data_IF_820422704520
#
_entry.id   IF_820422704520
#
_cell.length_a   1.000
_cell.length_b   1.000
_cell.length_c   1.000
_cell.angle_alpha   90.00
_cell.angle_beta   90.00
_cell.angle_gamma   90.00
#
_symmetry.space_group_name_H-M   'P 1'
#
loop_
_entity.id
_entity.type
_entity.pdbx_description
1 polymer ?
#
# COMPACT_ATOMS: atom_id res chain seq x y z
N UNK A 1 -81.68 42.84 1.00
CA UNK A 1 -80.66 42.99 0.18
C UNK A 1 -79.37 43.01 1.57
N UNK A 2 -78.74 42.24 1.33
CA UNK A 2 -77.92 41.72 2.45
C UNK A 2 -76.43 41.75 1.92
N UNK A 3 -75.86 43.17 3.52
CA UNK A 3 -74.85 43.84 2.93
C UNK A 3 -73.38 42.64 3.43
N UNK A 4 -72.57 42.15 2.64
CA UNK A 4 -71.42 41.51 2.73
C UNK A 4 -70.22 42.29 3.49
N UNK A 5 -69.77 42.11 4.64
CA UNK A 5 -68.61 42.66 4.99
C UNK A 5 -67.19 41.83 4.89
N UNK A 6 -66.40 42.62 4.42
CA UNK A 6 -65.42 41.90 3.93
C UNK A 6 -64.36 41.93 5.59
N UNK A 7 -64.02 40.95 6.30
CA UNK A 7 -63.28 41.29 7.34
C UNK A 7 -61.70 41.02 6.47
N UNK A 8 -60.53 42.05 6.57
CA UNK A 8 -59.37 41.92 6.13
C UNK A 8 -58.43 41.18 7.68
N UNK A 9 -58.16 39.52 7.15
CA UNK A 9 -57.56 39.34 8.39
C UNK A 9 -56.26 39.44 7.69
N UNK A 10 -55.17 40.26 8.70
CA UNK A 10 -53.86 40.71 8.60
C UNK A 10 -52.67 39.42 9.77
N UNK A 11 -52.25 38.80 8.25
CA UNK A 11 -51.51 37.39 8.51
C UNK A 11 -50.12 37.81 8.89
N UNK A 12 -49.41 38.21 10.27
CA UNK A 12 -47.94 38.57 11.03
C UNK A 12 -47.33 37.79 10.36
N UNK A 13 -46.50 37.43 8.99
CA UNK A 13 -45.50 37.04 8.77
C UNK A 13 -44.45 37.17 10.11
N UNK A 14 -44.18 36.33 11.34
CA UNK A 14 -42.81 36.18 12.11
C UNK A 14 -42.20 35.49 11.13
N UNK A 15 -40.89 36.59 10.41
CA UNK A 15 -40.10 35.53 10.05
C UNK A 15 -38.83 35.43 11.59
N UNK A 16 -39.52 33.78 11.93
CA UNK A 16 -37.73 33.50 12.53
C UNK A 16 -36.70 32.98 11.66
N UNK A 17 -35.87 34.09 12.12
CA UNK A 17 -34.31 33.71 11.16
C UNK A 17 -34.15 32.35 11.46
N UNK A 18 -34.30 31.17 11.26
CA UNK A 18 -33.18 30.41 11.16
C UNK A 18 -31.75 30.11 10.99
N UNK A 19 -31.26 30.89 11.77
CA UNK A 19 -29.52 30.78 11.28
C UNK A 19 -29.35 29.50 11.57
N UNK A 20 -28.89 29.78 9.99
CA UNK A 20 -28.48 27.79 9.57
C UNK A 20 -26.90 28.13 10.39
N UNK A 21 -26.30 27.94 11.96
CA UNK A 21 -25.28 27.81 12.59
C UNK A 21 -24.25 26.74 11.16
N UNK A 22 -23.44 27.06 10.28
CA UNK A 22 -22.79 26.65 9.19
C UNK A 22 -21.59 26.51 10.68
N UNK A 23 -21.53 24.94 11.14
CA UNK A 23 -20.65 24.70 12.25
C UNK A 23 -19.82 24.14 11.06
N UNK A 24 -18.94 24.83 10.77
CA UNK A 24 -17.76 24.33 10.18
C UNK A 24 -16.93 23.21 10.62
N UNK A 25 -17.14 22.11 9.80
CA UNK A 25 -16.93 20.80 10.46
C UNK A 25 -15.26 20.64 10.37
N UNK A 26 -15.45 20.60 11.58
CA UNK A 26 -13.09 20.42 11.89
C UNK A 26 -13.08 19.60 11.23
N UNK A 27 -11.91 19.73 9.98
CA UNK A 27 -11.10 18.94 9.19
C UNK A 27 -10.79 17.93 10.14
N UNK A 28 -11.25 16.79 10.08
CA UNK A 28 -11.12 15.14 10.60
C UNK A 28 -9.77 15.54 10.49
N UNK A 29 -8.74 14.76 11.77
CA UNK A 29 -7.37 15.24 12.01
C UNK A 29 -7.02 13.80 10.87
N UNK A 30 -5.69 13.84 10.15
CA UNK A 30 -4.91 12.92 9.27
C UNK A 30 -4.70 11.74 10.05
N UNK A 31 -5.01 10.72 9.11
CA UNK A 31 -4.65 8.93 9.52
C UNK A 31 -2.88 9.62 9.43
N UNK A 32 -2.39 8.95 10.43
CA UNK A 32 -0.62 8.91 10.35
C UNK A 32 -0.52 7.40 10.20
N UNK A 33 0.06 7.17 8.90
CA UNK A 33 0.39 5.92 8.86
C UNK A 33 2.09 5.51 8.78
N UNK A 34 2.70 4.89 9.43
CA UNK A 34 4.01 4.59 9.27
C UNK A 34 4.01 3.34 8.56
N UNK A 35 4.99 2.92 7.41
CA UNK A 35 4.73 1.81 6.44
C UNK A 35 6.69 1.40 6.56
N UNK A 36 6.50 -0.31 6.62
CA UNK A 36 7.64 -0.53 7.38
C UNK A 36 7.78 -1.46 5.65
N UNK A 37 9.01 -1.26 5.40
CA UNK A 37 9.61 -2.20 3.86
C UNK A 37 10.47 -2.96 4.35
N UNK A 38 9.95 -4.07 3.97
CA UNK A 38 10.66 -5.80 3.60
C UNK A 38 11.49 -6.04 2.97
N UNK A 39 11.93 -6.98 2.43
CA UNK A 39 12.34 -7.36 1.15
C UNK A 39 12.34 -8.99 1.56
N UNK A 40 13.61 -9.84 1.42
CA UNK A 40 13.52 -11.32 1.98
C UNK A 40 13.76 -11.43 3.17
N UNK A 41 12.22 -12.37 3.66
CA UNK A 41 12.49 -13.12 4.98
C UNK A 41 13.49 -14.43 5.21
N UNK A 42 14.11 -14.48 6.05
CA UNK A 42 15.18 -15.73 5.83
C UNK A 42 15.08 -16.83 7.32
N UNK A 43 15.18 -17.68 7.40
CA UNK A 43 15.58 -18.79 8.49
C UNK A 43 16.52 -18.20 9.01
N UNK A 44 17.86 -17.09 9.05
CA UNK A 44 18.39 -16.84 9.77
C UNK A 44 19.30 -16.58 8.76
N UNK A 45 19.33 -15.26 9.42
CA UNK A 45 21.02 -14.45 9.06
C UNK A 45 20.64 -12.79 9.01
N UNK A 46 21.19 -11.81 8.11
CA UNK A 46 21.14 -10.29 8.36
C UNK A 46 21.41 -9.65 6.93
N UNK A 47 20.75 -8.82 6.71
CA UNK A 47 21.42 -7.72 4.95
C UNK A 47 20.51 -6.37 4.99
N UNK A 48 21.08 -5.71 4.68
CA UNK A 48 20.21 -4.46 4.12
C UNK A 48 19.20 -4.80 3.31
N UNK A 49 18.27 -5.92 2.70
CA UNK A 49 17.33 -6.31 2.13
C UNK A 49 16.79 -7.45 2.46
N UNK A 50 17.32 -8.29 3.50
CA UNK A 50 17.04 -9.87 4.29
C UNK A 50 17.15 -9.37 5.98
N UNK A 51 15.84 -9.85 6.01
CA UNK A 51 15.61 -10.16 8.01
C UNK A 51 15.57 -11.49 7.88
N UNK A 52 15.94 -11.89 9.38
CA UNK A 52 15.70 -13.54 9.88
C UNK A 52 14.19 -13.68 10.39
N UNK A 53 13.19 -14.52 10.18
CA UNK A 53 11.77 -14.84 10.51
C UNK A 53 12.40 -14.19 11.98
N UNK A 54 13.29 -14.55 13.01
CA UNK A 54 12.95 -14.11 14.69
C UNK A 54 13.07 -12.96 14.75
N UNK A 55 13.75 -11.91 13.74
CA UNK A 55 13.77 -10.38 13.85
C UNK A 55 12.26 -9.67 13.47
N UNK A 56 11.97 -10.51 12.53
CA UNK A 56 10.27 -9.87 11.57
C UNK A 56 9.24 -10.22 12.89
N UNK A 57 9.23 -10.99 13.84
CA UNK A 57 8.67 -11.62 14.67
C UNK A 57 8.80 -10.77 16.08
N UNK A 58 9.88 -10.33 16.18
CA UNK A 58 10.50 -8.91 17.22
C UNK A 58 9.67 -7.09 16.35
N UNK A 59 9.75 -7.64 15.61
CA UNK A 59 9.38 -6.12 14.87
C UNK A 59 7.63 -5.95 15.19
N UNK A 60 7.09 -6.79 14.36
CA UNK A 60 5.57 -7.25 14.56
C UNK A 60 5.09 -6.75 16.10
N UNK A 61 5.67 -7.63 17.59
CA UNK A 61 5.53 -7.67 18.24
C UNK A 61 5.92 -6.46 18.84
N UNK A 62 6.82 -5.42 18.60
CA UNK A 62 7.08 -4.15 18.94
C UNK A 62 6.18 -3.42 18.65
N UNK A 63 5.44 -3.40 17.43
CA UNK A 63 4.55 -2.59 16.91
C UNK A 63 3.02 -2.82 17.66
N UNK A 64 2.90 -4.01 18.30
CA UNK A 64 1.57 -4.60 18.62
C UNK A 64 1.66 -3.71 20.42
N UNK A 65 2.76 -4.09 20.70
CA UNK A 65 3.39 -3.72 22.17
C UNK A 65 3.34 -2.25 22.44
N UNK A 66 3.37 -1.43 21.57
CA UNK A 66 3.89 0.01 20.93
C UNK A 66 2.56 0.66 21.06
N UNK A 67 1.26 -0.06 20.75
CA UNK A 67 0.04 0.41 20.50
C UNK A 67 -0.34 0.99 19.19
N UNK A 68 0.76 0.38 18.04
CA UNK A 68 0.22 0.11 16.55
C UNK A 68 -1.07 -0.27 15.82
N UNK A 69 -1.51 -0.36 15.41
CA UNK A 69 -2.24 -1.30 14.76
C UNK A 69 -2.22 -1.42 13.13
N UNK A 70 -1.72 -2.51 12.99
CA UNK A 70 -1.17 -2.79 11.98
C UNK A 70 -2.26 -3.38 10.80
N UNK A 71 -2.00 -2.38 9.94
CA UNK A 71 -3.87 -2.39 8.53
C UNK A 71 -3.19 -3.02 7.67
N UNK A 72 -4.33 -3.29 7.07
CA UNK A 72 -4.25 -3.48 5.06
C UNK A 72 -4.40 -2.36 4.44
N UNK A 73 -3.64 -2.00 3.38
CA UNK A 73 -4.94 -1.02 2.54
C UNK A 73 -5.81 -0.68 1.99
N UNK A 74 -6.82 -1.65 2.22
CA UNK A 74 -7.87 -1.83 2.23
C UNK A 74 -8.68 -1.63 3.54
N UNK A 75 -7.65 -2.30 4.68
CA UNK A 75 -8.64 -1.17 5.66
C UNK A 75 -8.40 0.41 5.40
N UNK A 76 -7.18 0.61 5.18
CA UNK A 76 -7.35 2.10 5.33
C UNK A 76 -8.07 2.76 4.24
N UNK A 77 -8.02 2.20 2.63
CA UNK A 77 -9.32 2.83 1.75
C UNK A 77 -10.67 2.95 2.64
N UNK A 78 -11.28 1.78 3.22
CA UNK A 78 -12.17 1.42 3.93
C UNK A 78 -12.70 2.90 5.00
N UNK A 79 -11.85 3.04 5.78
CA UNK A 79 -11.29 4.46 6.63
C UNK A 79 -11.45 5.30 5.98
N UNK A 80 -10.90 5.96 5.32
CA UNK A 80 -10.76 7.21 4.50
C UNK A 80 -12.29 7.03 3.83
N UNK A 81 -12.77 6.31 3.28
CA UNK A 81 -14.41 6.33 3.01
C UNK A 81 -15.60 6.38 3.68
N UNK A 82 -14.85 6.40 5.16
CA UNK A 82 -15.51 6.67 6.22
C UNK A 82 -16.15 5.65 7.16
N UNK A 83 -15.78 4.12 6.62
CA UNK A 83 -15.92 3.07 7.72
C UNK A 83 -15.67 3.35 8.76
N UNK A 84 -16.00 3.42 9.96
CA UNK A 84 -15.49 2.98 11.39
C UNK A 84 -14.55 2.17 11.82
N UNK A 85 -12.87 2.06 11.40
CA UNK A 85 -12.26 1.07 11.47
C UNK A 85 -11.91 1.78 13.41
N UNK A 86 -11.48 0.33 14.06
CA UNK A 86 -11.11 0.78 15.60
C UNK A 86 -9.86 1.58 15.63
N UNK A 87 -10.03 3.17 15.61
CA UNK A 87 -8.69 3.56 15.32
C UNK A 87 -7.94 3.77 16.98
N UNK A 88 -6.71 3.15 16.33
CA UNK A 88 -5.61 2.96 17.37
C UNK A 88 -4.79 4.85 16.48
N UNK A 89 -4.43 5.35 17.50
CA UNK A 89 -3.51 6.81 16.60
C UNK A 89 -2.42 6.61 15.94
N UNK A 90 -1.71 5.42 16.36
CA UNK A 90 -0.53 4.81 15.27
C UNK A 90 -0.91 3.59 14.33
N UNK A 91 -1.12 3.58 13.11
CA UNK A 91 -1.13 2.86 11.90
C UNK A 91 0.16 2.74 11.49
N UNK A 92 0.28 1.34 11.38
CA UNK A 92 1.61 0.63 10.53
C UNK A 92 0.68 -0.25 9.35
N UNK A 93 1.81 -0.39 8.24
CA UNK A 93 1.71 -1.09 6.81
C UNK A 93 2.57 -1.89 6.57
N UNK A 94 2.83 -3.20 6.33
CA UNK A 94 4.11 -4.15 6.33
C UNK A 94 4.19 -4.50 5.59
N UNK A 95 5.10 -3.99 4.14
CA UNK A 95 5.12 -4.41 3.10
C UNK A 95 6.62 -4.61 2.61
N UNK A 96 6.13 -5.98 2.11
CA UNK A 96 7.76 -6.90 1.30
C UNK A 96 7.36 -7.45 -0.43
N UNK A 97 8.45 -6.32 -0.31
CA UNK A 97 9.23 -6.10 -1.95
C UNK A 97 9.56 -7.50 -2.39
N UNK A 98 9.74 -6.98 -4.04
CA UNK A 98 10.29 -8.36 -5.26
C UNK A 98 9.71 -10.17 -4.62
N UNK A 99 9.25 -10.12 -4.02
CA UNK A 99 8.30 -11.52 -4.07
C UNK A 99 9.65 -12.92 -3.78
N UNK A 100 10.13 -12.63 -3.12
CA UNK A 100 10.68 -13.79 -2.03
C UNK A 100 9.95 -15.04 -1.21
N UNK A 101 10.15 -16.37 -1.72
CA UNK A 101 9.84 -17.29 -1.32
C UNK A 101 9.64 -17.34 0.26
N UNK A 102 10.75 -16.78 0.91
CA UNK A 102 10.71 -16.57 2.09
C UNK A 102 9.99 -16.14 2.35
N UNK A 103 8.63 -14.93 2.11
CA UNK A 103 7.83 -13.70 2.60
C UNK A 103 6.82 -14.90 2.87
N UNK A 104 6.35 -15.70 1.78
CA UNK A 104 5.79 -16.90 1.77
C UNK A 104 5.65 -18.23 3.28
N UNK A 105 6.92 -18.19 3.00
CA UNK A 105 7.32 -19.11 3.94
C UNK A 105 7.53 -19.32 5.35
N UNK A 106 7.98 -17.88 5.50
CA UNK A 106 8.45 -17.46 7.43
C UNK A 106 7.32 -16.17 7.76
N UNK A 107 7.36 -15.30 6.75
CA UNK A 107 6.47 -14.05 6.87
C UNK A 107 5.21 -14.20 7.61
N UNK A 108 4.16 -14.69 6.27
CA UNK A 108 2.97 -15.05 6.17
C UNK A 108 2.56 -15.66 7.83
N UNK A 109 3.11 -16.88 8.00
CA UNK A 109 2.79 -17.43 9.25
C UNK A 109 2.93 -16.36 10.47
N UNK A 110 3.91 -15.39 10.73
CA UNK A 110 4.35 -14.39 11.35
C UNK A 110 2.79 -13.42 11.64
N UNK A 111 2.79 -12.70 10.36
CA UNK A 111 1.12 -12.50 10.33
C UNK A 111 0.03 -12.96 10.88
N UNK A 112 -0.11 -14.23 10.51
CA UNK A 112 -1.28 -14.67 11.08
C UNK A 112 -1.48 -15.01 12.65
N UNK A 113 0.38 -14.98 13.16
CA UNK A 113 0.54 -15.33 14.42
C UNK A 113 -0.38 -13.91 15.00
N UNK A 114 -0.17 -12.86 14.75
CA UNK A 114 -0.69 -11.95 15.03
C UNK A 114 -2.01 -11.32 14.80
N UNK A 115 -2.64 -12.11 13.96
CA UNK A 115 -3.50 -11.49 13.29
C UNK A 115 -4.05 -10.24 12.70
N UNK A 116 -2.46 -10.20 11.69
CA UNK A 116 -2.53 -8.82 11.13
C UNK A 116 -2.30 -9.33 9.54
N UNK A 117 -2.35 -8.38 8.57
CA UNK A 117 -1.91 -8.26 7.39
C UNK A 117 -0.90 -7.51 6.61
N UNK A 118 0.13 -7.87 5.94
CA UNK A 118 0.64 -7.40 5.04
C UNK A 118 0.32 -7.53 3.52
N UNK A 119 1.39 -6.69 2.43
CA UNK A 119 1.85 -6.29 1.28
C UNK A 119 2.94 -7.17 0.54
N UNK A 120 2.29 -8.27 -0.43
CA UNK A 120 3.85 -8.58 -0.32
C UNK A 120 3.60 -8.52 -2.13
N UNK A 121 4.78 -7.20 -2.81
CA UNK A 121 4.94 -6.90 -3.82
C UNK A 121 5.53 -8.03 -4.98
N UNK A 122 5.21 -8.67 -6.01
CA UNK A 122 5.86 -9.35 -6.68
C UNK A 122 5.89 -8.59 -8.00
N UNK A 123 7.36 -9.33 -8.74
CA UNK A 123 7.48 -9.67 -10.31
C UNK A 123 6.97 -10.57 -10.59
N UNK A 124 6.26 -10.16 -11.75
CA UNK A 124 6.40 -11.19 -12.91
C UNK A 124 6.65 -12.28 -13.35
N UNK A 125 8.00 -11.39 -14.09
CA UNK A 125 9.19 -12.41 -14.83
C UNK A 125 9.91 -12.82 -13.56
N UNK A 126 10.11 -12.85 -12.45
CA UNK A 126 10.49 -14.10 -11.26
C UNK A 126 9.78 -15.01 -11.29
N UNK A 127 8.62 -15.08 -11.56
CA UNK A 127 7.03 -15.69 -10.76
C UNK A 127 7.11 -16.51 -11.97
N UNK A 128 7.61 -16.17 -13.14
CA UNK A 128 7.65 -17.39 -14.21
C UNK A 128 9.12 -18.30 -14.24
N UNK A 129 10.47 -17.84 -14.18
CA UNK A 129 11.48 -18.34 -13.80
C UNK A 129 11.40 -19.31 -12.91
N UNK A 130 11.76 -20.56 -13.35
CA UNK A 130 11.84 -22.24 -12.51
C UNK A 130 13.45 -22.09 -11.71
N UNK A 131 14.34 -21.51 -12.67
CA UNK A 131 15.19 -20.98 -11.35
C UNK A 131 15.01 -20.77 -10.31
N UNK A 132 14.29 -19.23 -10.49
CA UNK A 132 14.15 -17.76 -9.87
C UNK A 132 13.57 -18.40 -8.30
N UNK A 133 12.32 -19.88 -8.90
CA UNK A 133 11.65 -19.81 -8.62
C UNK A 133 11.76 -21.70 -7.03
N UNK A 134 13.36 -21.65 -7.42
CA UNK A 134 13.52 -22.93 -6.65
C UNK A 134 13.50 -22.75 -4.80
N UNK A 135 12.32 -23.52 -4.80
CA UNK A 135 12.17 -23.21 -3.39
C UNK A 135 13.22 -23.81 -2.12
N UNK A 136 14.44 -24.50 -2.48
CA UNK A 136 15.47 -24.93 -1.64
C UNK A 136 16.58 -23.33 -1.64
N UNK A 137 16.63 -22.88 -2.53
CA UNK A 137 17.39 -21.22 -2.74
C UNK A 137 17.00 -20.51 -1.59
N UNK A 138 17.76 -20.20 -0.47
CA UNK A 138 17.66 -19.10 0.25
C UNK A 138 16.95 -17.92 -0.25
N UNK A 139 17.50 -17.30 -1.44
CA UNK A 139 16.26 -16.44 -1.99
C UNK A 139 15.67 -16.63 -3.30
N UNK A 140 15.08 -17.84 -3.26
CA UNK A 140 14.28 -18.37 -4.16
C UNK A 140 12.91 -17.43 -3.98
N UNK A 141 12.15 -16.94 -5.36
CA UNK A 141 11.05 -16.51 -5.29
C UNK A 141 9.92 -17.32 -5.38
N UNK A 142 8.59 -16.44 -4.97
CA UNK A 142 7.22 -16.98 -4.85
C UNK A 142 6.61 -17.47 -6.61
N UNK A 143 6.28 -18.84 -6.44
CA UNK A 143 5.41 -19.03 -8.41
C UNK A 143 3.85 -18.84 -8.13
N UNK A 144 3.08 -18.58 -9.16
CA UNK A 144 1.65 -18.26 -9.40
C UNK A 144 0.66 -19.38 -8.23
N UNK A 145 1.63 -20.82 -8.24
CA UNK A 145 0.68 -21.33 -6.68
C UNK A 145 1.04 -20.24 -5.35
N UNK A 146 2.33 -20.04 -4.93
CA UNK A 146 2.49 -19.57 -3.90
C UNK A 146 1.31 -18.06 -3.50
N UNK A 147 1.64 -17.41 -4.64
CA UNK A 147 0.97 -15.86 -4.64
C UNK A 147 -0.17 -16.45 -4.47
N UNK A 148 -0.91 -17.44 -5.29
CA UNK A 148 -2.66 -17.96 -5.30
C UNK A 148 -2.61 -17.95 -3.49
N UNK A 149 -2.05 -18.68 -2.90
CA UNK A 149 -2.00 -19.18 -1.63
C UNK A 149 -1.73 -17.94 -0.68
N UNK A 150 -0.75 -17.14 -0.76
CA UNK A 150 -0.77 -15.85 0.27
C UNK A 150 -2.26 -15.15 -0.13
N UNK A 151 -2.54 -15.32 -1.45
CA UNK A 151 -3.76 -14.01 -1.63
C UNK A 151 -4.88 -14.28 -0.96
N UNK A 152 -5.12 -15.15 -0.09
CA UNK A 152 -5.81 -15.05 0.84
C UNK A 152 -5.81 -14.55 1.97
N UNK A 153 -4.91 -14.09 2.46
CA UNK A 153 -4.50 -13.65 3.70
C UNK A 153 -3.82 -12.23 3.54
N UNK A 154 -2.67 -12.02 2.48
CA UNK A 154 -2.10 -10.99 2.56
C UNK A 154 -2.63 -10.46 1.25
N UNK A 155 -2.14 -8.84 0.96
CA UNK A 155 -2.74 -8.18 0.24
C UNK A 155 -1.60 -8.03 -0.90
N UNK A 156 -1.57 -8.52 -2.07
CA UNK A 156 -0.63 -9.03 -3.51
C UNK A 156 -0.57 -7.73 -3.99
N UNK A 157 0.32 -6.55 -4.82
CA UNK A 157 1.03 -5.61 -5.10
C UNK A 157 2.21 -5.92 -6.25
N UNK A 158 1.63 -5.69 -7.72
CA UNK A 158 2.52 -5.40 -8.51
C UNK A 158 3.46 -4.87 -8.23
N UNK A 159 5.05 -5.09 -8.60
CA UNK A 159 5.94 -4.83 -8.63
C UNK A 159 6.69 -4.79 -10.33
N UNK A 160 6.02 -4.02 -11.19
CA UNK A 160 6.05 -4.52 -12.72
C UNK A 160 6.11 -5.81 -13.09
N UNK A 161 6.35 -6.29 -14.30
CA UNK A 161 6.62 -7.82 -14.93
C UNK A 161 7.83 -7.89 -14.96
N UNK A 162 8.75 -6.94 -15.41
CA UNK A 162 10.20 -7.62 -16.35
C UNK A 162 10.96 -6.04 -15.89
N UNK A 163 10.06 -4.94 -15.21
CA UNK A 163 11.20 -3.56 -15.21
C UNK A 163 11.97 -3.35 -13.95
N UNK A 164 12.64 -4.43 -13.68
CA UNK A 164 13.07 -4.66 -12.57
C UNK A 164 14.61 -4.68 -12.35
N UNK A 165 14.88 -4.30 -13.72
CA UNK A 165 16.30 -4.15 -13.77
C UNK A 165 17.63 -3.40 -13.00
N UNK A 166 18.33 -3.30 -13.17
CA UNK A 166 19.64 -2.42 -12.48
C UNK A 166 20.47 -2.06 -13.17
N UNK A 167 20.75 -2.35 -14.71
CA UNK A 167 21.91 -1.85 -15.70
C UNK A 167 21.65 -0.94 -16.69
N UNK A 168 21.01 -1.39 -17.89
CA UNK A 168 20.73 -0.56 -18.83
C UNK A 168 19.45 0.60 -18.39
N UNK A 169 18.72 -0.08 -17.92
CA UNK A 169 17.47 0.73 -16.82
C UNK A 169 17.47 0.43 -15.75
N UNK A 170 17.61 1.09 -14.85
CA UNK A 170 17.12 0.93 -13.42
C UNK A 170 15.45 1.14 -13.28
N UNK A 171 14.82 0.05 -12.87
CA UNK A 171 13.53 0.40 -12.88
C UNK A 171 12.53 0.74 -13.97
N UNK A 172 11.80 1.75 -13.69
CA UNK A 172 10.69 2.43 -14.76
C UNK A 172 11.70 3.51 -15.32
N UNK A 173 12.68 4.35 -15.39
CA UNK A 173 13.23 4.98 -14.91
C UNK A 173 13.42 5.20 -16.52
N UNK A 174 12.78 6.62 -17.28
CA UNK A 174 12.71 6.80 -18.82
C UNK A 174 14.72 7.12 -19.28
N UNK A 175 14.57 6.46 -20.49
CA UNK A 175 16.20 6.56 -20.60
C UNK A 175 16.57 7.88 -21.70
N UNK A 176 17.67 8.13 -21.32
CA UNK A 176 18.27 9.49 -21.97
C UNK A 176 17.84 8.72 -23.16
N UNK A 177 17.43 10.30 -24.36
CA UNK A 177 16.92 9.82 -25.79
C UNK A 177 15.34 9.08 -26.16
N UNK A 178 15.40 8.27 -25.49
CA UNK A 178 13.96 7.92 -25.33
C UNK A 178 12.43 8.67 -25.55
N UNK A 179 11.70 8.51 -26.63
CA UNK A 179 10.62 9.36 -26.89
C UNK A 179 9.36 9.20 -25.71
N UNK A 180 9.16 10.02 -25.41
CA UNK A 180 7.75 10.14 -24.78
C UNK A 180 7.08 8.85 -24.99
N UNK A 181 6.74 9.02 -26.27
CA UNK A 181 5.92 7.55 -26.76
C UNK A 181 5.90 6.28 -26.88
N UNK A 182 7.25 5.81 -26.97
CA UNK A 182 8.33 4.93 -26.59
C UNK A 182 8.03 4.22 -25.13
N UNK A 183 8.80 5.25 -24.36
CA UNK A 183 8.71 5.10 -23.11
C UNK A 183 7.22 4.80 -21.99
N UNK A 184 6.07 5.32 -22.79
CA UNK A 184 4.71 5.19 -22.38
C UNK A 184 4.16 4.32 -22.69
N UNK A 185 4.76 3.72 -24.20
CA UNK A 185 4.00 2.01 -24.58
C UNK A 185 5.13 1.00 -23.65
N UNK A 186 6.49 1.20 -23.10
CA UNK A 186 7.25 0.38 -22.62
C UNK A 186 6.36 -0.03 -21.46
N UNK A 187 6.12 0.63 -20.01
CA UNK A 187 5.80 1.06 -19.34
C UNK A 187 4.08 0.36 -19.34
N UNK A 188 3.49 0.93 -19.92
CA UNK A 188 1.95 0.15 -20.54
C UNK A 188 2.08 -0.95 -20.45
N UNK A 189 2.68 -1.76 -21.07
CA UNK A 189 2.90 -2.87 -21.69
C UNK A 189 3.09 -4.16 -20.57
N UNK A 190 4.81 -3.11 -19.41
CA UNK A 190 4.84 -4.30 -19.04
C UNK A 190 3.85 -4.13 -17.84
N UNK A 191 3.56 -2.86 -17.45
CA UNK A 191 2.57 -2.77 -15.79
C UNK A 191 1.20 -3.94 -16.25
N UNK A 192 0.47 -3.58 -17.55
CA UNK A 192 -0.48 -4.20 -17.80
C UNK A 192 -0.12 -5.79 -17.89
N UNK A 193 0.94 -6.45 -18.69
CA UNK A 193 1.33 -7.84 -18.06
C UNK A 193 1.75 -8.14 -16.70
N UNK A 194 2.33 -7.56 -16.20
CA UNK A 194 1.78 -8.10 -14.32
C UNK A 194 0.31 -7.88 -13.92
N UNK A 195 -0.15 -6.96 -14.34
CA UNK A 195 -1.95 -6.85 -13.68
C UNK A 195 -2.27 -8.06 -14.56
N UNK A 196 -2.51 -8.59 -15.42
CA UNK A 196 -3.25 -9.17 -16.41
C UNK A 196 -3.01 -10.81 -15.80
N UNK A 197 -1.87 -10.69 -15.45
CA UNK A 197 -1.04 -12.02 -14.71
C UNK A 197 -1.61 -12.49 -12.88
N UNK A 198 -1.27 -11.16 -12.57
CA UNK A 198 -1.90 -11.19 -11.08
C UNK A 198 -3.31 -11.36 -11.23
N UNK A 199 -4.60 -11.15 -11.58
CA UNK A 199 -5.01 -11.43 -11.93
C UNK A 199 -6.07 -12.34 -12.37
N UNK A 200 -5.45 -13.04 -13.15
CA UNK A 200 -5.18 -14.74 -13.57
C UNK A 200 -5.02 -15.41 -12.52
N UNK A 201 -4.10 -15.32 -11.73
CA UNK A 201 -3.62 -15.99 -10.87
C UNK A 201 -4.67 -16.00 -9.08
N UNK A 202 -4.94 -14.44 -8.89
CA UNK A 202 -5.62 -14.97 -7.88
C UNK A 202 -7.10 -14.24 -8.26
N UNK A 203 -7.47 -14.28 -9.27
CA UNK A 203 -8.98 -13.96 -9.60
C UNK A 203 -9.63 -12.74 -8.89
N UNK A 204 -8.44 -11.89 -8.48
CA UNK A 204 -9.49 -10.39 -8.45
C UNK A 204 -8.13 -9.55 -8.95
N UNK A 205 -8.65 -7.98 -9.73
CA UNK A 205 -7.65 -6.97 -9.83
C UNK A 205 -6.53 -6.53 -8.61
N UNK A 206 -5.04 -6.76 -8.88
CA UNK A 206 -4.46 -5.99 -7.92
C UNK A 206 -4.81 -4.50 -8.16
N UNK A 207 -4.32 -3.85 -6.97
CA UNK A 207 -5.09 -2.57 -6.54
C UNK A 207 -3.91 -1.41 -5.99
N UNK A 208 -2.75 -2.07 -5.72
CA UNK A 208 -1.33 -1.61 -4.90
C UNK A 208 -0.01 -1.68 -6.09
N UNK A 209 0.36 -0.89 -6.23
CA UNK A 209 1.73 -0.89 -7.13
C UNK A 209 3.18 -0.54 -6.67
N UNK A 210 3.97 -1.86 -6.18
CA UNK A 210 5.06 -1.09 -5.52
C UNK A 210 6.23 -0.66 -6.71
N UNK A 211 7.15 0.51 -6.67
CA UNK A 211 7.80 0.81 -7.55
C UNK A 211 9.42 0.33 -7.24
N UNK A 212 9.99 -0.32 -8.35
CA UNK A 212 11.30 -0.89 -8.48
C UNK A 212 12.12 0.37 -7.78
N UNK A 213 12.81 0.36 -6.91
CA UNK A 213 14.29 1.15 -6.72
C UNK A 213 13.53 2.58 -6.26
N UNK A 214 11.81 2.41 -5.86
CA UNK A 214 10.91 3.92 -5.93
C UNK A 214 11.11 4.98 -6.78
N UNK A 215 11.63 4.67 -7.54
CA UNK A 215 11.63 5.72 -9.10
C UNK A 215 10.17 5.23 -9.82
N UNK A 216 9.67 6.87 -9.74
CA UNK A 216 8.27 6.84 -10.40
C UNK A 216 8.15 8.08 -11.17
N UNK A 217 7.20 8.65 -12.20
CA UNK A 217 7.29 9.74 -12.27
C UNK A 217 5.15 10.11 -12.77
N UNK A 218 5.07 11.06 -13.08
CA UNK A 218 3.81 11.22 -13.65
C UNK A 218 2.83 10.26 -14.34
N UNK A 219 3.86 10.45 -15.79
CA UNK A 219 3.38 8.93 -16.91
C UNK A 219 2.92 7.60 -16.19
N UNK A 220 3.70 7.09 -15.51
CA UNK A 220 3.42 6.09 -14.55
C UNK A 220 2.07 6.02 -13.57
N UNK A 221 2.40 7.04 -13.05
CA UNK A 221 0.89 7.08 -11.88
C UNK A 221 -0.34 7.51 -12.36
N UNK A 222 -0.13 8.27 -13.67
CA UNK A 222 -1.09 7.76 -14.77
C UNK A 222 -1.98 6.79 -15.14
N UNK A 223 -1.02 6.56 -15.97
CA UNK A 223 -1.29 4.55 -16.59
C UNK A 223 -1.73 4.23 -15.22
N UNK A 224 -1.02 3.88 -14.11
CA UNK A 224 -1.69 2.76 -12.82
C UNK A 224 -2.96 3.64 -12.57
N UNK A 225 -3.56 4.78 -12.56
CA UNK A 225 -4.79 5.30 -12.18
C UNK A 225 -5.60 4.69 -13.34
N UNK A 226 -5.63 4.95 -14.80
CA UNK A 226 -6.20 4.17 -15.50
C UNK A 226 -6.59 2.94 -15.60
N UNK A 227 -5.64 2.26 -14.97
CA UNK A 227 -5.49 0.52 -14.63
C UNK A 227 -6.39 0.03 -13.31
N UNK A 228 -6.71 1.34 -12.66
CA UNK A 228 -7.76 0.80 -11.28
C UNK A 228 -6.15 0.65 -10.19
N UNK A 229 -5.32 0.92 -10.28
CA UNK A 229 -4.20 1.12 -8.90
C UNK A 229 -4.74 2.29 -8.22
N UNK A 230 -4.69 2.21 -7.01
CA UNK A 230 -5.56 3.31 -6.01
C UNK A 230 -4.04 3.68 -4.71
N UNK A 231 -3.57 2.49 -5.03
CA UNK A 231 -2.15 2.96 -3.48
C UNK A 231 -1.01 2.38 -4.51
N UNK A 232 0.05 3.92 -4.31
CA UNK A 232 1.34 3.35 -5.04
C UNK A 232 2.35 3.41 -3.89
N UNK A 233 3.65 2.48 -4.10
CA UNK A 233 4.64 2.50 -2.71
C UNK A 233 5.69 2.97 -3.41
N UNK A 234 6.63 3.60 -2.27
CA UNK A 234 8.13 4.17 -2.99
C UNK A 234 8.89 4.25 -1.92
N UNK A 235 10.27 4.58 -2.27
CA UNK A 235 10.73 4.15 -1.40
C UNK A 235 11.70 5.48 -0.59
N UNK A 236 10.81 6.68 -0.75
CA UNK A 236 10.91 7.81 0.18
C UNK A 236 10.85 7.56 1.52
N UNK A 237 11.59 7.63 2.39
CA UNK A 237 11.49 7.66 3.82
C UNK A 237 10.61 8.83 4.14
N UNK A 238 9.62 8.49 5.40
CA UNK A 238 8.58 9.30 6.19
C UNK A 238 7.78 8.75 6.56
N UNK A 239 6.79 9.45 7.23
CA UNK A 239 5.64 9.08 7.99
C UNK A 239 4.76 9.83 6.66
N UNK A 240 3.63 8.96 6.92
CA UNK A 240 2.04 9.42 5.83
C UNK A 240 0.75 9.83 6.56
N UNK A 241 0.16 10.96 6.13
CA UNK A 241 -0.52 11.51 6.35
C UNK A 241 -1.94 12.14 5.76
N UNK A 242 -2.82 11.02 5.95
CA UNK A 242 -3.78 10.37 4.97
C UNK A 242 -5.15 11.47 5.43
N UNK A 243 -5.85 11.91 4.47
CA UNK A 243 -7.10 12.41 3.97
C UNK A 243 -8.25 11.97 3.60
N UNK A 244 -7.95 11.57 2.53
CA UNK A 244 -8.39 10.95 1.32
C UNK A 244 -7.72 10.27 0.21
N UNK A 245 -8.28 8.93 -0.22
CA UNK A 245 -7.52 7.78 -1.30
C UNK A 245 -6.73 8.42 -1.93
N UNK A 246 -6.92 9.90 -2.16
CA UNK A 246 -5.37 10.59 -3.42
C UNK A 246 -3.95 10.23 -2.60
N UNK A 247 -4.41 10.33 -1.22
CA UNK A 247 -3.21 10.13 -0.04
C UNK A 247 -2.61 9.09 -0.39
N UNK A 248 -3.21 8.00 -0.92
CA UNK A 248 -3.05 5.97 -0.84
C UNK A 248 -1.69 6.41 -1.95
N UNK A 249 -1.31 7.66 -2.79
CA UNK A 249 -0.46 7.69 -3.67
C UNK A 249 0.84 7.22 -3.73
N UNK A 250 1.93 7.56 -3.54
CA UNK A 250 3.54 7.55 -3.65
C UNK A 250 3.76 7.97 -1.86
N UNK A 251 2.77 6.71 -1.33
CA UNK A 251 3.39 6.08 0.22
C UNK A 251 4.64 6.24 0.11
N UNK A 252 5.48 7.29 1.43
CA UNK A 252 6.78 6.57 2.04
C UNK A 252 7.18 6.03 2.57
N UNK A 253 8.21 5.29 2.98
CA UNK A 253 7.98 4.13 3.59
C UNK A 253 9.97 3.73 4.12
N UNK A 254 9.86 2.85 5.33
CA UNK A 254 11.20 2.76 6.05
C UNK A 254 11.85 1.42 5.66
N UNK A 255 12.97 1.27 4.92
CA UNK A 255 13.12 0.36 4.71
C UNK A 255 14.12 -0.14 5.81
N UNK A 256 13.74 -1.57 6.08
CA UNK A 256 14.01 -2.27 7.24
C UNK A 256 15.22 -3.04 7.34
N UNK A 257 16.56 -2.24 7.65
CA UNK A 257 17.61 -2.99 7.46
C UNK A 257 17.40 -4.17 8.42
N UNK A 258 17.53 -5.38 8.26
CA UNK A 258 17.81 -6.69 9.05
C UNK A 258 18.96 -6.59 10.19
N UNK A 259 20.13 -5.41 9.60
CA UNK A 259 21.17 -5.60 10.69
C UNK A 259 21.21 -5.04 11.90
N UNK A 260 19.96 -4.21 11.86
CA UNK A 260 19.92 -3.28 13.06
C UNK A 260 18.93 -4.18 13.67
N UNK A 261 19.19 -3.89 15.15
CA UNK A 261 18.42 -4.35 16.02
C UNK A 261 16.80 -3.99 16.06
N UNK A 262 15.35 -4.28 16.22
CA UNK A 262 14.13 -4.14 16.29
C UNK A 262 14.43 -2.62 17.49
N UNK A 263 14.69 -2.41 18.51
CA UNK A 263 14.31 -1.45 19.54
C UNK A 263 15.14 -0.10 19.13
N UNK A 264 16.50 -0.21 17.92
CA UNK A 264 17.33 1.23 17.53
C UNK A 264 16.62 1.29 16.08
N UNK A 265 16.16 0.38 15.59
CA UNK A 265 15.39 0.83 13.78
C UNK A 265 14.26 1.38 14.61
N UNK A 266 13.18 1.02 15.46
CA UNK A 266 12.13 1.52 15.62
C UNK A 266 12.72 2.92 16.61
N UNK A 267 13.55 3.05 17.44
CA UNK A 267 13.54 4.45 17.83
C UNK A 267 14.16 5.62 16.75
N UNK A 268 15.36 5.39 15.91
CA UNK A 268 15.61 6.03 14.76
C UNK A 268 14.74 6.62 14.16
N UNK A 269 13.36 6.36 13.99
CA UNK A 269 12.66 6.31 13.14
C UNK A 269 11.19 7.03 13.71
N UNK A 270 10.97 7.22 14.95
CA UNK A 270 10.16 7.49 16.72
C UNK A 270 9.07 6.60 15.79
N UNK A 271 9.41 5.28 16.14
CA UNK A 271 8.24 4.38 15.27
C UNK A 271 7.62 3.86 17.02
#
# INVERSE_FOLDING_TARGET
MKKFTYMFLTILLLLFGVGSEYTASAKAKPLEVTVLMYHGVVSSGAGKYVISKDRLDEDVKYLVDNGYEIVSVEGLVASLNGAKIRRKEKLAVLTFDDGFYGNYKYALPILEKYGVSGVFSVVGSYMDDKKLTDKTAKYGYMDDEDVKNASKYVEIASHTYNLHGNKERIGIKKLKGESVGDYKNLIYNDFKKNHDKLTKVMGKKPYIFAYPYGIYNSIAEEILGDMGYVCTLTCNEGKNYLRSINDLKLLKRYNRDGRIATKEFMEKYSI
#
